data_IF_120921219325
#
_entry.id   IF_120921219325
#
_cell.length_a   1.000
_cell.length_b   1.000
_cell.length_c   1.000
_cell.angle_alpha   90.00
_cell.angle_beta   90.00
_cell.angle_gamma   90.00
#
_symmetry.space_group_name_H-M   'P 1'
#
loop_
_entity.id
_entity.type
_entity.pdbx_description
1 polymer ?
#
# COMPACT_ATOMS: atom_id res chain seq x y z
N UNK A 1 22.04 26.19 5.50
CA UNK A 1 21.04 25.40 6.15
C UNK A 1 19.78 25.71 4.99
N UNK A 2 19.09 26.42 4.08
CA UNK A 2 17.71 25.87 3.20
C UNK A 2 17.71 24.54 2.34
N UNK A 3 19.15 24.23 2.03
CA UNK A 3 19.47 22.76 0.75
C UNK A 3 18.49 21.35 1.48
N UNK A 4 18.97 21.50 2.28
CA UNK A 4 18.98 20.30 3.19
C UNK A 4 17.26 19.75 3.31
N UNK A 5 16.45 21.14 3.58
CA UNK A 5 15.04 20.74 4.00
C UNK A 5 14.50 20.71 2.92
N UNK A 6 14.70 21.13 1.88
CA UNK A 6 14.09 20.94 0.44
C UNK A 6 14.06 19.43 -0.05
N UNK A 7 15.02 19.06 0.05
CA UNK A 7 16.07 17.59 -0.09
C UNK A 7 14.49 16.62 0.85
N UNK A 8 14.83 16.93 1.82
CA UNK A 8 14.01 16.22 2.85
C UNK A 8 12.55 16.25 2.68
N UNK A 9 11.83 17.67 2.21
CA UNK A 9 10.85 16.80 1.53
C UNK A 9 10.00 16.63 0.48
N UNK A 10 11.05 16.78 -0.58
CA UNK A 10 10.74 15.94 -2.05
C UNK A 10 11.02 14.37 -1.83
N UNK A 11 11.50 14.02 -1.06
CA UNK A 11 11.88 12.45 -0.81
C UNK A 11 10.84 12.01 -0.07
N UNK A 12 10.34 12.65 1.00
CA UNK A 12 8.75 12.66 1.74
C UNK A 12 7.70 12.36 0.83
N UNK A 13 7.66 13.59 -0.28
CA UNK A 13 6.63 13.26 -0.89
C UNK A 13 6.74 12.47 -2.21
N UNK A 14 7.99 11.91 -2.66
CA UNK A 14 7.83 10.62 -3.15
C UNK A 14 7.57 9.26 -2.49
N UNK A 15 7.86 9.43 -1.31
CA UNK A 15 8.01 7.94 -0.41
C UNK A 15 6.40 7.77 -0.37
N UNK A 16 5.64 9.08 -0.16
CA UNK A 16 4.20 8.95 0.13
C UNK A 16 3.79 8.26 -0.98
N UNK A 17 3.97 8.88 -2.21
CA UNK A 17 3.51 8.50 -3.23
C UNK A 17 3.50 7.05 -3.84
N UNK A 18 4.85 6.58 -3.54
CA UNK A 18 5.29 4.89 -3.70
C UNK A 18 4.64 4.03 -2.39
N UNK A 19 4.26 4.71 -1.87
CA UNK A 19 3.16 3.70 -0.47
C UNK A 19 2.00 3.69 -1.19
N UNK A 20 0.92 4.35 -2.08
CA UNK A 20 0.15 3.96 -2.57
C UNK A 20 0.15 2.92 -4.17
N UNK A 21 1.31 3.19 -4.54
CA UNK A 21 1.52 2.73 -5.99
C UNK A 21 2.20 1.24 -5.82
N UNK A 22 2.78 1.13 -4.33
CA UNK A 22 3.17 -0.69 -3.81
C UNK A 22 2.33 -1.41 -3.31
N UNK A 23 1.13 -0.10 -2.52
CA UNK A 23 -0.26 -1.45 -2.26
C UNK A 23 -1.51 -1.55 -3.36
N UNK A 24 -0.96 -0.99 -4.85
CA UNK A 24 -1.35 -1.51 -5.46
C UNK A 24 -1.09 -2.68 -6.69
N UNK A 25 0.80 -2.38 -6.35
CA UNK A 25 1.73 -3.39 -7.15
C UNK A 25 1.49 -5.04 -6.37
N UNK A 26 1.41 -4.74 -4.97
CA UNK A 26 0.78 -6.18 -3.88
C UNK A 26 -0.20 -6.63 -4.80
N UNK A 27 -1.36 -6.07 -4.66
CA UNK A 27 -2.31 -6.59 -4.98
C UNK A 27 -2.41 -7.56 -6.41
N UNK A 28 -1.55 -6.68 -7.31
CA UNK A 28 -1.50 -7.62 -8.73
C UNK A 28 -0.52 -8.94 -8.79
N UNK A 29 0.39 -8.72 -8.10
CA UNK A 29 1.41 -9.38 -7.86
C UNK A 29 0.46 -10.88 -6.76
N UNK A 30 -0.65 -10.74 -6.26
CA UNK A 30 -1.23 -11.54 -5.06
C UNK A 30 -2.09 -12.40 -6.51
N UNK A 31 -2.39 -11.74 -7.34
CA UNK A 31 -3.65 -11.94 -8.32
C UNK A 31 -2.65 -13.07 -9.42
N UNK A 32 -1.61 -12.32 -9.24
CA UNK A 32 -0.49 -13.42 -10.52
C UNK A 32 -0.64 -14.96 -9.95
N UNK A 33 -0.18 -14.65 -8.70
CA UNK A 33 0.31 -15.70 -7.61
C UNK A 33 -0.72 -16.50 -7.72
N UNK A 34 -1.64 -16.08 -7.55
CA UNK A 34 -3.26 -17.24 -7.71
C UNK A 34 -3.33 -17.55 -8.81
N UNK A 35 -3.01 -16.91 -9.67
CA UNK A 35 -3.65 -17.31 -11.19
C UNK A 35 -2.43 -18.35 -11.54
N UNK A 36 -1.31 -18.43 -11.12
CA UNK A 36 -0.09 -19.05 -11.44
C UNK A 36 -0.56 -20.52 -10.57
N UNK A 37 -0.91 -20.94 -9.62
CA UNK A 37 -1.12 -21.86 -8.74
C UNK A 37 -2.23 -22.14 -8.72
N UNK A 38 -3.21 -21.96 -9.55
CA UNK A 38 -4.31 -22.44 -10.37
C UNK A 38 -4.09 -22.90 -11.59
N UNK A 39 -3.38 -22.35 -12.44
CA UNK A 39 -2.92 -23.23 -13.60
C UNK A 39 -1.82 -24.35 -13.45
N UNK A 40 -0.97 -24.24 -12.39
CA UNK A 40 -0.22 -25.00 -11.83
C UNK A 40 -1.02 -26.37 -11.63
N UNK A 41 -2.27 -26.30 -10.71
CA UNK A 41 -3.23 -27.14 -10.20
C UNK A 41 -3.90 -27.43 -11.72
N UNK A 42 -4.29 -27.01 -12.78
CA UNK A 42 -4.95 -27.04 -14.41
C UNK A 42 -4.05 -28.27 -14.44
N UNK A 43 -2.93 -27.83 -14.71
CA UNK A 43 -2.13 -28.91 -15.70
C UNK A 43 -1.75 -30.14 -14.43
N UNK A 44 -1.74 -30.57 -13.44
CA UNK A 44 -1.94 -31.89 -12.86
C UNK A 44 -2.63 -32.28 -12.92
N UNK A 45 -4.28 -31.69 -12.30
CA UNK A 45 -5.37 -32.11 -12.62
C UNK A 45 -6.29 -32.59 -13.27
N UNK A 46 -5.93 -32.08 -14.80
CA UNK A 46 -6.48 -32.07 -15.97
C UNK A 46 -7.71 -31.15 -16.66
N UNK A 47 -8.26 -31.11 -14.97
CA UNK A 47 -9.28 -29.82 -14.95
C UNK A 47 -9.81 -28.66 -14.86
N UNK A 48 -10.17 -28.01 -15.32
CA UNK A 48 -10.31 -26.41 -15.72
C UNK A 48 -11.20 -26.06 -14.04
N UNK A 49 -11.47 -26.43 -13.54
CA UNK A 49 -11.94 -26.40 -11.93
C UNK A 49 -11.28 -25.78 -10.83
N UNK A 50 -9.75 -26.20 -11.19
CA UNK A 50 -8.84 -25.68 -10.24
C UNK A 50 -8.26 -23.72 -11.04
N UNK A 51 -8.64 -23.69 -12.00
CA UNK A 51 -8.38 -22.26 -12.30
C UNK A 51 -9.01 -21.40 -11.00
N UNK A 52 -10.29 -21.96 -11.47
CA UNK A 52 -11.43 -21.07 -10.79
C UNK A 52 -11.06 -20.73 -9.11
N UNK A 53 -10.89 -22.11 -9.16
CA UNK A 53 -10.44 -21.84 -7.22
C UNK A 53 -9.24 -21.13 -6.87
N UNK A 54 -8.25 -21.48 -7.89
CA UNK A 54 -7.41 -20.71 -7.46
C UNK A 54 -6.84 -19.73 -7.72
N UNK A 55 -7.79 -18.17 -8.92
CA UNK A 55 -7.95 -17.27 -8.87
C UNK A 55 -9.09 -16.75 -7.48
N UNK A 56 -10.16 -17.63 -7.51
CA UNK A 56 -11.13 -17.11 -6.20
C UNK A 56 -10.35 -17.05 -4.74
N UNK A 57 -9.22 -18.02 -4.23
CA UNK A 57 -8.47 -17.76 -2.89
C UNK A 57 -7.89 -17.08 -3.64
N UNK A 58 -6.74 -16.55 -4.47
CA UNK A 58 -5.71 -15.59 -4.84
C UNK A 58 -6.34 -14.01 -4.85
N UNK A 59 -7.55 -14.03 -5.07
CA UNK A 59 -8.45 -12.38 -5.18
C UNK A 59 -8.93 -11.95 -3.53
N UNK A 60 -9.87 -13.90 -3.31
CA UNK A 60 -9.92 -13.26 -1.47
C UNK A 60 -8.95 -12.68 -0.69
N UNK A 61 -7.71 -14.12 -0.90
CA UNK A 61 -6.15 -13.19 0.05
C UNK A 61 -5.87 -12.17 -0.49
N UNK A 62 -5.85 -11.47 -1.90
CA UNK A 62 -5.52 -9.95 -1.98
C UNK A 62 -6.34 -9.04 -1.37
N UNK A 63 -7.35 -9.11 -1.17
CA UNK A 63 -8.54 -8.29 -0.40
C UNK A 63 -8.44 -8.35 0.93
N UNK A 64 -8.30 -9.15 1.77
CA UNK A 64 -8.09 -9.48 2.78
C UNK A 64 -6.54 -8.62 3.10
N UNK A 65 -5.43 -9.22 2.41
CA UNK A 65 -4.30 -8.31 2.88
C UNK A 65 -4.54 -6.95 2.36
N UNK A 66 -5.22 -6.35 1.18
CA UNK A 66 -5.46 -4.96 0.88
C UNK A 66 -5.89 -3.80 2.07
N UNK A 67 -7.13 -4.56 2.70
CA UNK A 67 -8.08 -4.52 3.73
C UNK A 67 -7.57 -3.99 4.81
N UNK A 68 -6.60 -4.47 5.65
CA UNK A 68 -5.87 -4.60 6.13
C UNK A 68 -4.88 -3.63 6.24
N UNK A 69 -4.04 -3.68 5.50
CA UNK A 69 -3.08 -1.94 4.92
C UNK A 69 -3.58 -1.10 4.32
N UNK A 70 -5.20 -0.89 4.18
CA UNK A 70 -6.08 -0.13 4.14
C UNK A 70 -6.39 0.97 5.38
N UNK A 71 -6.81 0.08 6.22
CA UNK A 71 -7.46 0.22 8.11
C UNK A 71 -6.54 0.61 8.36
N UNK A 72 -4.93 0.27 8.65
CA UNK A 72 -4.05 1.48 8.89
C UNK A 72 -3.41 2.27 8.44
N UNK A 73 -3.93 2.49 7.02
CA UNK A 73 -3.78 4.43 6.75
C UNK A 73 -4.57 4.89 6.98
N UNK A 74 -5.93 4.43 7.17
CA UNK A 74 -7.05 5.51 7.54
C UNK A 74 -6.50 5.96 9.41
N UNK A 75 -6.42 4.55 9.82
CA UNK A 75 -5.95 4.88 11.45
C UNK A 75 -4.91 5.89 11.75
N UNK A 76 -3.77 5.95 10.51
CA UNK A 76 -2.61 7.13 10.56
C UNK A 76 -3.40 8.30 10.23
N UNK A 77 -4.37 8.26 8.93
CA UNK A 77 -4.61 9.68 8.58
C UNK A 77 -5.54 9.94 9.69
N UNK A 78 -6.35 9.45 10.67
CA UNK A 78 -7.37 10.16 11.27
C UNK A 78 -6.58 10.50 13.50
N UNK A 79 -5.30 10.02 13.08
CA UNK A 79 -4.26 10.34 13.91
C UNK A 79 -3.92 11.25 13.85
N UNK A 80 -3.18 11.55 12.94
CA UNK A 80 -2.92 13.33 12.12
C UNK A 80 -3.70 13.97 11.84
N UNK A 81 -5.23 13.55 12.02
CA UNK A 81 -6.31 14.71 11.64
C UNK A 81 -6.68 15.52 13.37
N UNK A 82 -6.34 14.24 14.01
CA UNK A 82 -6.77 14.62 15.57
C UNK A 82 -5.47 15.44 16.15
N UNK A 83 -4.60 15.10 15.90
CA UNK A 83 -3.78 16.13 16.58
C UNK A 83 -3.30 17.68 16.39
N UNK A 84 -3.94 18.67 16.87
CA UNK A 84 -4.27 20.06 16.73
C UNK A 84 -2.70 20.71 16.53
N UNK A 85 -2.49 21.28 14.89
CA UNK A 85 -1.13 21.35 14.36
C UNK A 85 -0.58 22.04 15.37
N UNK A 86 0.61 21.55 15.72
CA UNK A 86 2.05 22.65 16.16
C UNK A 86 1.70 23.49 15.43
N UNK A 87 1.44 24.45 16.55
CA UNK A 87 1.73 26.19 16.03
C UNK A 87 3.03 26.08 15.64
N UNK A 88 3.80 26.44 14.23
CA UNK A 88 4.70 27.31 14.08
C UNK A 88 4.19 28.11 14.24
N UNK A 89 5.15 28.37 15.93
CA UNK A 89 5.31 29.96 16.13
C UNK A 89 6.65 30.43 15.24
N UNK A 90 6.38 30.97 14.29
CA UNK A 90 7.13 31.73 13.30
C UNK A 90 8.19 32.75 14.22
N UNK A 91 9.26 32.01 14.56
CA UNK A 91 10.67 32.53 15.13
C UNK A 91 11.36 33.29 14.08
N UNK A 92 10.45 34.56 13.51
CA UNK A 92 10.47 35.19 13.02
C UNK A 92 10.67 36.63 14.12
N UNK A 93 11.49 36.48 15.18
CA UNK A 93 11.72 37.67 16.26
C UNK A 93 13.24 37.65 16.90
N UNK A 94 13.88 38.15 16.90
CA UNK A 94 15.24 38.43 17.74
C UNK A 94 16.51 38.04 17.71
N UNK A 95 17.38 38.79 16.77
CA UNK A 95 19.06 39.43 16.59
C UNK A 95 19.99 38.60 15.82
#
# INVERSE_FOLDING_TARGET
MSEKSNRATNINKAIRAADGLSLGISMVVAVIMGFGIGWGLKLLSGSNWGLGIGIFIGVAAAINNVYKAYKSQIKSYEEFKNKPSPNFKDDDDEI
#
